data_IF_460021161319
#
_entry.id   IF_460021161319
#
_cell.length_a   1.000
_cell.length_b   1.000
_cell.length_c   1.000
_cell.angle_alpha   90.00
_cell.angle_beta   90.00
_cell.angle_gamma   90.00
#
_symmetry.space_group_name_H-M   'P 1'
#
loop_
_entity.id
_entity.type
_entity.pdbx_description
1 polymer ?
#
# COMPACT_ATOMS: atom_id res chain seq x y z
N UNK A 1 16.01 -9.71 -2.50
CA UNK A 1 16.21 -10.79 -3.17
C UNK A 1 15.94 -10.89 -4.77
N UNK A 2 16.80 -11.49 -5.37
CA UNK A 2 17.00 -11.90 -6.50
C UNK A 2 16.58 -13.26 -7.14
N UNK A 3 15.90 -13.67 -7.89
CA UNK A 3 15.44 -15.13 -8.51
C UNK A 3 16.25 -15.19 -9.94
N UNK A 4 16.53 -16.40 -10.16
CA UNK A 4 17.09 -16.98 -11.39
C UNK A 4 16.29 -18.33 -11.24
N UNK A 5 15.64 -18.92 -12.02
CA UNK A 5 14.63 -19.81 -11.65
C UNK A 5 14.80 -20.68 -10.74
N UNK A 6 14.91 -21.71 -10.13
CA UNK A 6 15.01 -22.03 -8.44
C UNK A 6 15.60 -21.36 -7.74
N UNK A 7 16.35 -20.70 -8.18
CA UNK A 7 17.59 -20.17 -7.04
C UNK A 7 17.24 -18.25 -6.82
N UNK A 8 17.72 -18.72 -5.68
CA UNK A 8 17.21 -17.23 -4.57
C UNK A 8 18.61 -16.75 -3.99
N UNK A 9 18.78 -15.50 -4.42
CA UNK A 9 20.07 -15.04 -4.51
C UNK A 9 19.39 -13.53 -3.11
N UNK A 10 20.50 -13.26 -2.39
CA UNK A 10 20.49 -12.55 -1.42
C UNK A 10 20.91 -11.17 -2.06
N UNK A 11 20.16 -9.90 -1.82
CA UNK A 11 21.07 -8.89 -2.57
C UNK A 11 20.99 -7.47 -1.74
N UNK A 12 20.01 -7.36 -0.17
CA UNK A 12 20.15 -6.39 0.40
C UNK A 12 19.55 -6.93 1.71
N UNK A 13 19.69 -6.18 2.94
CA UNK A 13 18.96 -6.12 4.04
C UNK A 13 19.00 -4.50 4.65
N UNK A 14 17.76 -3.99 4.68
CA UNK A 14 17.41 -3.03 5.68
C UNK A 14 16.85 -3.20 6.88
N UNK A 15 17.51 -2.45 7.88
CA UNK A 15 16.59 -2.76 9.22
C UNK A 15 15.97 -1.72 9.80
N UNK A 16 15.11 -0.93 8.53
CA UNK A 16 13.86 -0.60 8.74
C UNK A 16 12.98 -0.82 8.09
N UNK A 17 11.40 -0.75 8.20
CA UNK A 17 10.39 -0.72 7.39
C UNK A 17 10.11 -0.30 6.09
N UNK A 18 10.22 -1.06 5.04
CA UNK A 18 9.86 -0.80 3.85
C UNK A 18 8.54 -1.06 3.18
N UNK A 19 8.51 -0.58 2.07
CA UNK A 19 7.50 -0.79 0.98
C UNK A 19 6.72 -1.85 0.98
N UNK A 20 7.49 -2.86 0.74
CA UNK A 20 7.75 -4.16 0.45
C UNK A 20 6.63 -4.98 1.42
N UNK A 21 6.70 -4.08 2.97
CA UNK A 21 6.00 -5.18 4.18
C UNK A 21 4.68 -4.29 4.40
N UNK A 22 4.14 -3.45 3.60
CA UNK A 22 3.03 -3.04 3.67
C UNK A 22 1.92 -3.87 3.15
N UNK A 23 2.31 -4.64 2.42
CA UNK A 23 1.29 -6.01 2.23
C UNK A 23 0.93 -6.19 3.80
N UNK A 24 1.45 -6.33 4.76
CA UNK A 24 1.35 -6.89 5.43
C UNK A 24 -0.10 -6.26 6.20
N UNK A 25 -0.08 -5.14 6.15
CA UNK A 25 -1.30 -4.40 7.06
C UNK A 25 -2.57 -4.74 6.62
N UNK A 26 -3.09 -5.52 5.40
CA UNK A 26 -4.17 -6.23 5.35
C UNK A 26 -4.08 -8.06 4.91
N UNK A 27 -2.57 -8.52 4.88
CA UNK A 27 -2.42 -9.69 4.52
C UNK A 27 -1.97 -10.46 6.48
N UNK A 28 -2.00 -9.97 6.95
CA UNK A 28 -1.17 -10.41 8.22
C UNK A 28 -1.97 -9.67 9.57
N UNK A 29 -1.96 -11.11 10.84
CA UNK A 29 -2.73 -10.12 11.86
C UNK A 29 -1.81 -9.00 12.25
N UNK A 30 -1.00 -8.88 12.34
CA UNK A 30 -0.15 -7.99 12.66
C UNK A 30 1.05 -7.28 11.47
N UNK A 31 0.86 -6.01 11.47
CA UNK A 31 1.55 -5.40 10.35
C UNK A 31 2.85 -5.56 10.56
N UNK A 32 3.90 -5.05 9.96
CA UNK A 32 5.07 -4.71 9.96
C UNK A 32 5.66 -3.31 10.67
N UNK A 33 4.62 -2.67 11.47
CA UNK A 33 4.66 -2.22 12.11
C UNK A 33 4.80 -2.37 13.53
N UNK A 34 3.71 -3.55 13.43
CA UNK A 34 2.89 -3.92 15.27
C UNK A 34 4.34 -4.72 15.37
N UNK A 35 4.83 -5.58 14.30
CA UNK A 35 5.86 -6.84 14.51
C UNK A 35 7.02 -5.94 14.88
N UNK A 36 7.80 -4.63 14.17
CA UNK A 36 8.49 -4.11 14.99
C UNK A 36 8.77 -3.13 16.12
N UNK A 37 7.59 -2.81 16.25
CA UNK A 37 7.33 -2.53 17.95
C UNK A 37 7.44 -3.65 19.15
N UNK A 38 6.31 -4.37 18.99
CA UNK A 38 6.74 -5.49 19.93
C UNK A 38 8.12 -6.19 19.95
N UNK A 39 8.94 -6.50 18.57
CA UNK A 39 10.27 -6.97 19.06
C UNK A 39 10.84 -5.94 19.69
N UNK A 40 10.84 -4.77 19.19
CA UNK A 40 11.97 -3.73 19.86
C UNK A 40 11.13 -3.65 21.97
N UNK A 41 10.40 -3.78 22.37
CA UNK A 41 9.59 -3.96 23.14
C UNK A 41 9.60 -5.30 23.84
N UNK A 42 10.12 -6.07 23.50
CA UNK A 42 10.45 -7.67 23.88
C UNK A 42 9.04 -8.36 23.88
N UNK A 43 8.20 -7.86 23.24
CA UNK A 43 6.80 -8.30 23.53
C UNK A 43 6.32 -9.84 22.19
N UNK A 44 5.02 -10.81 22.74
CA UNK A 44 4.65 -11.50 21.19
C UNK A 44 4.88 -11.26 19.91
N UNK A 45 5.39 -11.98 19.68
CA UNK A 45 5.21 -11.55 17.96
C UNK A 45 4.41 -12.92 16.92
N UNK A 46 3.99 -12.84 16.19
CA UNK A 46 3.58 -13.73 15.03
C UNK A 46 2.66 -12.95 14.12
N UNK A 47 3.23 -13.30 12.84
CA UNK A 47 3.90 -13.39 11.36
C UNK A 47 2.19 -14.26 10.67
N UNK A 48 1.25 -14.78 11.06
CA UNK A 48 0.10 -15.02 10.47
C UNK A 48 -0.34 -14.37 9.50
N UNK A 49 -0.55 -15.32 8.47
CA UNK A 49 -1.33 -14.97 7.38
C UNK A 49 -2.91 -15.17 7.31
N UNK A 50 -3.39 -14.01 7.54
CA UNK A 50 -5.10 -13.91 7.76
C UNK A 50 -5.79 -14.37 6.03
N UNK A 51 -4.79 -13.64 4.92
CA UNK A 51 -5.67 -14.15 3.93
C UNK A 51 -4.26 -12.92 2.65
N UNK A 52 -4.26 -14.10 1.94
CA UNK A 52 -3.27 -13.12 0.59
C UNK A 52 -3.83 -12.08 0.36
N UNK A 53 -3.22 -10.77 -0.16
CA UNK A 53 -2.80 -9.70 0.33
C UNK A 53 -2.06 -9.07 -0.90
N UNK A 54 -2.42 -7.57 -1.41
CA UNK A 54 -1.65 -6.82 -2.38
C UNK A 54 -1.64 -5.60 -2.32
N UNK A 55 -0.60 -4.90 -2.35
CA UNK A 55 -0.63 -3.08 -2.35
C UNK A 55 0.08 -2.80 -3.09
N UNK A 56 -0.85 -1.31 -3.92
CA UNK A 56 -0.03 -0.72 -4.83
C UNK A 56 0.46 0.63 -4.27
N UNK A 57 1.48 1.13 -4.11
CA UNK A 57 1.79 2.27 -3.47
C UNK A 57 1.97 3.57 -4.77
N UNK A 58 1.24 4.37 -4.57
CA UNK A 58 1.45 6.12 -5.63
C UNK A 58 1.82 7.18 -4.94
N UNK A 59 2.74 7.34 -5.33
CA UNK A 59 3.55 8.80 -4.78
C UNK A 59 3.17 10.12 -5.63
N UNK A 60 2.24 11.20 -5.03
CA UNK A 60 2.51 12.18 -6.00
C UNK A 60 2.94 13.30 -5.33
N UNK A 61 3.04 14.77 -6.29
CA UNK A 61 2.78 15.60 -5.81
C UNK A 61 2.33 16.48 -5.29
N UNK A 62 2.09 17.32 -4.23
CA UNK A 62 1.04 18.53 -3.96
C UNK A 62 0.28 19.45 -4.46
N UNK A 63 0.41 19.13 -5.75
CA UNK A 63 0.22 19.89 -7.27
C UNK A 63 -1.14 19.70 -7.51
N UNK A 64 -1.77 18.72 -7.10
CA UNK A 64 -3.48 18.39 -7.30
C UNK A 64 -4.78 18.78 -6.42
N UNK A 65 -4.86 20.16 -6.13
CA UNK A 65 -5.09 20.98 -4.82
C UNK A 65 -6.84 21.65 -5.59
N UNK A 66 -7.08 21.22 -7.01
CA UNK A 66 -7.80 21.41 -7.80
C UNK A 66 -9.63 20.70 -8.09
N UNK A 67 -9.44 19.44 -6.97
CA UNK A 67 -10.10 18.17 -7.14
C UNK A 67 -11.62 19.04 -5.98
N UNK A 68 -12.52 19.33 -6.84
CA UNK A 68 -13.75 19.35 -5.47
C UNK A 68 -14.37 18.29 -4.50
N UNK A 69 -14.47 18.75 -3.49
CA UNK A 69 -15.11 17.70 -2.25
C UNK A 69 -16.55 17.04 -3.11
N UNK A 70 -16.81 17.13 -4.05
CA UNK A 70 -17.61 16.32 -4.68
C UNK A 70 -16.92 15.30 -5.44
N UNK A 71 -15.96 15.58 -6.22
CA UNK A 71 -15.27 14.61 -6.89
C UNK A 71 -14.51 14.13 -6.19
N UNK A 72 -13.71 14.24 -5.01
CA UNK A 72 -12.86 13.06 -4.03
C UNK A 72 -13.72 12.21 -3.58
N UNK A 73 -15.13 12.33 -3.24
CA UNK A 73 -16.14 11.64 -2.89
C UNK A 73 -16.08 10.11 -3.80
N UNK A 74 -16.28 11.00 -5.28
CA UNK A 74 -16.72 9.98 -6.51
C UNK A 74 -15.75 8.95 -6.20
N UNK A 75 -14.77 9.65 -6.29
CA UNK A 75 -13.07 8.62 -6.43
C UNK A 75 -13.11 7.84 -5.86
N UNK A 76 -13.26 7.75 -4.43
CA UNK A 76 -12.95 7.07 -3.29
C UNK A 76 -14.38 6.17 -3.48
N UNK A 77 -15.53 6.29 -3.36
CA UNK A 77 -16.68 5.85 -3.77
C UNK A 77 -16.21 4.66 -4.91
N UNK A 78 -15.71 5.09 -6.10
CA UNK A 78 -15.59 3.86 -7.24
C UNK A 78 -14.19 3.04 -6.47
N UNK A 79 -13.36 3.85 -6.27
CA UNK A 79 -11.82 2.43 -5.23
C UNK A 79 -12.42 1.94 -4.70
N UNK A 80 -13.27 2.26 -3.43
CA UNK A 80 -13.69 1.43 -2.13
C UNK A 80 -15.07 0.37 -2.65
N UNK A 81 -15.72 0.57 -3.87
CA UNK A 81 -16.63 -0.38 -4.60
C UNK A 81 -15.96 -1.73 -5.29
N UNK A 82 -14.42 -2.00 -5.04
CA UNK A 82 -13.25 -3.32 -5.23
C UNK A 82 -13.88 -4.02 -3.95
N UNK A 83 -14.34 -5.12 -4.37
CA UNK A 83 -14.11 -6.21 -3.05
C UNK A 83 -12.83 -6.06 -2.44
N UNK A 84 -13.29 -6.31 -1.10
CA UNK A 84 -12.14 -6.82 -0.05
C UNK A 84 -10.92 -5.29 0.18
N UNK A 85 -11.02 -4.03 -0.81
CA UNK A 85 -10.48 -3.45 -0.60
C UNK A 85 -10.57 -2.61 0.60
N UNK A 86 -8.94 -1.51 0.62
CA UNK A 86 -9.15 -0.32 1.53
C UNK A 86 -8.07 0.72 0.40
N UNK A 87 -7.89 1.42 1.41
CA UNK A 87 -7.05 2.83 0.90
C UNK A 87 -6.76 3.76 1.90
N UNK A 88 -4.93 4.07 2.05
CA UNK A 88 -4.49 5.02 2.87
C UNK A 88 -4.08 6.09 2.08
N UNK A 89 -4.11 7.21 2.88
CA UNK A 89 -3.37 8.60 2.21
C UNK A 89 -2.79 8.88 3.55
N UNK A 90 -1.43 8.99 2.76
CA UNK A 90 -0.36 9.62 3.97
C UNK A 90 0.44 11.56 3.10
N UNK A 91 0.30 12.14 3.81
CA UNK A 91 1.08 13.36 3.64
C UNK A 91 2.24 13.04 4.39
N UNK A 92 3.50 13.44 3.62
CA UNK A 92 4.77 13.62 4.13
C UNK A 92 5.62 15.08 3.18
N UNK A 93 7.12 14.97 3.56
CA UNK A 93 7.57 16.26 2.98
C UNK A 93 8.60 15.23 2.03
N UNK A 94 9.48 16.13 0.57
CA UNK A 94 10.14 15.87 0.12
C UNK A 94 11.60 16.36 0.62
N UNK A 95 12.77 15.80 0.13
CA UNK A 95 13.81 16.37 0.87
C UNK A 95 14.33 18.10 0.72
N UNK A 96 13.53 18.29 -0.17
CA UNK A 96 13.47 19.75 -0.55
C UNK A 96 12.34 20.68 0.46
N UNK A 97 11.45 20.15 1.09
CA UNK A 97 10.58 20.56 1.35
C UNK A 97 9.32 20.90 1.21
N UNK A 98 8.99 20.01 -0.25
CA UNK A 98 7.88 19.71 -0.62
C UNK A 98 6.64 18.98 -0.35
N UNK A 99 5.47 19.32 -0.05
CA UNK A 99 4.54 18.34 -0.13
C UNK A 99 4.45 17.54 -0.92
N UNK A 100 4.37 15.96 -0.18
CA UNK A 100 4.27 14.91 -1.16
C UNK A 100 2.80 13.93 -0.46
N UNK A 101 2.12 13.28 -1.13
CA UNK A 101 1.39 12.71 -0.61
C UNK A 101 1.78 10.95 -1.14
N UNK A 102 1.51 10.32 -0.78
CA UNK A 102 1.37 8.86 -1.16
C UNK A 102 0.11 7.92 -1.01
N UNK A 103 -0.38 7.17 -1.83
CA UNK A 103 -1.48 6.49 -1.62
C UNK A 103 -1.31 4.96 -1.64
N UNK A 104 -1.86 4.14 -0.27
CA UNK A 104 -1.85 2.82 -0.82
C UNK A 104 -3.14 2.38 -1.21
N UNK A 105 -2.82 1.69 -2.26
CA UNK A 105 -3.94 1.02 -2.20
C UNK A 105 -3.92 -0.81 -2.41
N UNK A 106 -5.05 -1.43 -1.67
CA UNK A 106 -4.68 -2.44 -0.73
C UNK A 106 -5.85 -3.51 -1.06
N UNK A 107 -5.82 -4.69 -1.22
CA UNK A 107 -6.61 -5.38 -1.29
C UNK A 107 -6.32 -6.69 -0.85
N UNK A 108 -7.49 -7.61 -0.36
CA UNK A 108 -7.30 -9.09 -0.13
C UNK A 108 -7.96 -9.69 -0.99
N UNK A 109 -8.01 -11.32 -1.13
CA UNK A 109 -8.71 -12.13 -1.77
C UNK A 109 -8.28 -13.46 -1.92
N UNK A 110 -9.23 -14.93 -2.20
CA UNK A 110 -8.55 -15.84 -1.80
C UNK A 110 -6.91 -16.02 -2.34
N UNK A 111 -6.81 -15.96 -3.32
CA UNK A 111 -5.48 -16.08 -4.30
C UNK A 111 -4.84 -14.55 -4.77
N UNK A 112 -3.00 -14.13 -4.50
CA UNK A 112 -2.59 -13.09 -4.43
C UNK A 112 -2.52 -12.75 -6.58
N UNK A 113 -3.22 -13.58 -7.25
CA UNK A 113 -3.18 -13.06 -8.39
C UNK A 113 -4.77 -12.04 -8.49
N UNK A 114 -5.93 -12.46 -7.72
CA UNK A 114 -6.87 -11.89 -7.62
C UNK A 114 -6.76 -10.70 -6.62
N UNK A 115 -5.96 -10.46 -6.01
CA UNK A 115 -5.53 -9.70 -4.57
C UNK A 115 -4.91 -8.61 -5.39
N UNK A 116 -3.93 -9.05 -6.36
CA UNK A 116 -3.59 -8.14 -7.26
C UNK A 116 -3.98 -7.42 -8.21
N UNK A 117 -4.79 -7.76 -9.28
CA UNK A 117 -6.09 -7.75 -9.67
C UNK A 117 -6.68 -6.61 -9.10
N UNK A 118 -7.57 -6.90 -7.80
CA UNK A 118 -8.36 -5.52 -7.24
C UNK A 118 -7.21 -4.26 -6.35
N UNK A 119 -6.12 -4.79 -6.24
CA UNK A 119 -5.55 -3.96 -6.15
C UNK A 119 -4.78 -2.55 -6.66
N UNK A 120 -4.68 -3.26 -8.13
CA UNK A 120 -4.52 -2.48 -8.89
C UNK A 120 -5.73 -1.37 -9.65
N UNK A 121 -6.86 -2.05 -9.63
CA UNK A 121 -8.17 -1.31 -10.23
C UNK A 121 -8.58 -0.39 -9.53
N UNK A 122 -7.96 -0.73 -7.78
CA UNK A 122 -8.14 0.41 -6.88
C UNK A 122 -7.21 1.76 -7.54
N UNK A 123 -5.94 1.52 -7.63
CA UNK A 123 -5.37 2.19 -7.69
C UNK A 123 -5.84 2.89 -9.33
N UNK A 124 -6.31 2.31 -10.11
CA UNK A 124 -6.57 2.83 -11.42
C UNK A 124 -7.65 3.67 -11.15
N UNK A 125 -8.25 3.98 -10.00
CA UNK A 125 -9.75 4.70 -9.60
C UNK A 125 -9.19 5.51 -9.57
N UNK A 126 -8.71 5.80 -8.40
CA UNK A 126 -7.49 6.91 -7.95
C UNK A 126 -7.11 7.80 -8.57
N UNK A 127 -6.01 6.98 -9.83
CA UNK A 127 -5.17 7.64 -10.82
C UNK A 127 -6.63 8.51 -11.95
N UNK A 128 -7.22 7.88 -12.53
CA UNK A 128 -8.16 8.67 -13.50
C UNK A 128 -8.63 10.08 -13.30
N UNK A 129 -8.41 10.57 -12.24
CA UNK A 129 -8.68 11.87 -11.70
C UNK A 129 -7.59 12.57 -11.46
N UNK A 130 -6.24 12.46 -11.97
CA UNK A 130 -4.93 13.74 -11.45
C UNK A 130 -4.78 13.69 -13.20
N UNK A 131 -4.94 13.32 -13.85
CA UNK A 131 -4.83 13.17 -15.46
C UNK A 131 -5.65 15.23 -16.13
N UNK A 132 -6.51 15.30 -15.24
CA UNK A 132 -7.50 16.23 -16.31
C UNK A 132 -7.94 17.62 -15.40
N UNK A 133 -6.36 17.64 -14.73
CA UNK A 133 -5.86 18.66 -13.58
C UNK A 133 -5.11 20.04 -14.73
#
# INVERSE_FOLDING_TARGET
>A
LLVRGDEVYFSDVRPRLQDAGLVTLRSQRLSQYELHARAVLGLPVDTIMISPGAVEVTYGDADSDGADAGERRSVLADALAVAESDIRVFEGEDAAGGSVWSTLSLATAPDPIVARDRARRVATALRRHRVTG
#
